data_IF_924593459095
#
_entry.id   IF_924593459095
#
_cell.length_a   1.000
_cell.length_b   1.000
_cell.length_c   1.000
_cell.angle_alpha   90.00
_cell.angle_beta   90.00
_cell.angle_gamma   90.00
#
_symmetry.space_group_name_H-M   'P 1'
#
loop_
_entity.id
_entity.type
_entity.pdbx_description
1 polymer ?
#
# COMPACT_ATOMS: atom_id res chain seq x y z
N UNK A 1 -14.63 15.93 16.16
CA UNK A 1 -14.73 15.10 15.03
C UNK A 1 -16.23 14.93 14.83
N UNK A 2 -16.87 14.94 13.53
CA UNK A 2 -18.34 14.08 13.50
C UNK A 2 -18.20 12.75 13.66
N UNK A 3 -17.29 11.89 12.97
CA UNK A 3 -17.16 10.60 13.09
C UNK A 3 -16.65 10.06 14.08
N UNK A 4 -17.24 8.68 14.34
CA UNK A 4 -16.65 7.81 15.42
C UNK A 4 -15.76 6.44 14.99
N UNK A 5 -15.88 6.36 13.74
CA UNK A 5 -15.16 5.11 13.14
C UNK A 5 -14.17 5.94 11.92
N UNK A 6 -13.14 5.64 11.98
CA UNK A 6 -12.15 6.33 10.54
C UNK A 6 -11.47 4.66 10.61
N UNK A 7 -11.22 4.33 8.91
CA UNK A 7 -10.58 3.36 8.53
C UNK A 7 -9.61 4.04 7.36
N UNK A 8 -8.69 3.36 7.64
CA UNK A 8 -7.51 3.78 6.67
C UNK A 8 -7.25 2.76 5.81
N UNK A 9 -6.88 2.95 4.63
CA UNK A 9 -5.98 2.08 3.73
C UNK A 9 -4.19 2.11 4.41
N UNK A 10 -3.45 0.88 4.48
CA UNK A 10 -2.24 1.17 4.14
C UNK A 10 -1.14 1.62 3.68
N UNK A 11 -1.25 1.19 2.04
CA UNK A 11 0.27 0.55 1.33
C UNK A 11 -0.29 2.25 0.57
N UNK A 12 0.55 3.14 0.46
CA UNK A 12 0.76 4.66 -0.28
C UNK A 12 -0.77 5.44 0.39
N UNK A 13 -0.98 5.10 1.55
CA UNK A 13 -1.79 5.74 2.47
C UNK A 13 -1.03 6.18 3.34
N UNK A 14 -0.36 5.46 4.59
CA UNK A 14 -0.04 5.72 5.57
C UNK A 14 1.68 5.70 5.72
N UNK A 15 1.86 5.15 4.54
CA UNK A 15 3.51 5.04 3.96
C UNK A 15 3.54 4.72 2.54
N UNK A 16 4.82 5.31 1.78
CA UNK A 16 5.14 5.21 0.40
C UNK A 16 5.41 3.79 0.35
N UNK A 17 4.46 3.15 -0.17
CA UNK A 17 4.88 1.71 -0.90
C UNK A 17 5.84 1.71 -1.81
N UNK A 18 5.43 2.54 -2.52
CA UNK A 18 6.29 2.89 -3.90
C UNK A 18 7.68 3.14 -3.87
N UNK A 19 8.06 3.79 -2.61
CA UNK A 19 9.16 4.33 -2.31
C UNK A 19 10.16 2.83 -1.58
N UNK A 20 9.12 2.24 -0.63
CA UNK A 20 9.88 1.30 -0.28
C UNK A 20 9.69 0.38 -1.18
N UNK A 21 8.92 -0.13 -1.90
CA UNK A 21 9.35 -1.67 -3.01
C UNK A 21 10.52 -0.51 -4.19
N UNK A 22 11.12 0.25 -4.29
CA UNK A 22 12.08 1.02 -5.06
C UNK A 22 13.07 0.96 -4.63
N UNK A 23 13.37 1.19 -3.12
CA UNK A 23 14.93 1.16 -2.17
C UNK A 23 14.97 -0.68 -2.51
N UNK A 24 13.97 -1.51 -1.94
CA UNK A 24 13.98 -2.90 -1.27
C UNK A 24 14.48 -3.34 -2.75
N UNK A 25 14.60 -2.95 -3.99
CA UNK A 25 14.00 -3.84 -5.50
C UNK A 25 15.68 -3.56 -5.83
N UNK A 26 16.02 -1.99 -5.83
CA UNK A 26 17.33 -1.39 -6.00
C UNK A 26 18.77 -2.06 -4.87
N UNK A 27 18.14 -2.23 -3.89
CA UNK A 27 18.95 -2.97 -2.89
C UNK A 27 19.41 -4.57 -3.54
N UNK A 28 18.06 -5.22 -4.03
CA UNK A 28 18.33 -6.47 -4.19
C UNK A 28 19.24 -6.61 -5.22
N UNK A 29 18.82 -5.85 -6.65
CA UNK A 29 19.79 -5.92 -7.68
C UNK A 29 21.11 -5.08 -7.68
N UNK A 30 21.13 -4.24 -6.79
CA UNK A 30 22.67 -3.85 -6.56
C UNK A 30 23.43 -5.46 -6.03
N UNK A 31 23.06 -5.88 -4.49
CA UNK A 31 23.94 -7.09 -3.99
C UNK A 31 23.56 -8.15 -5.20
N UNK A 32 22.96 -8.42 -6.24
CA UNK A 32 23.15 -9.30 -7.05
C UNK A 32 24.22 -8.89 -8.34
N UNK A 33 24.75 -7.99 -8.91
CA UNK A 33 25.20 -7.08 -9.69
C UNK A 33 26.72 -7.22 -8.83
N UNK A 34 26.86 -7.06 -7.88
CA UNK A 34 28.67 -7.20 -6.67
C UNK A 34 28.87 -8.97 -6.58
N UNK A 35 27.36 -10.03 -6.84
CA UNK A 35 27.83 -11.18 -7.07
C UNK A 35 28.26 -11.30 -8.11
N UNK A 36 27.63 -10.73 -9.41
CA UNK A 36 27.97 -11.03 -10.68
C UNK A 36 29.48 -10.80 -10.58
N UNK A 37 29.83 -9.41 -10.78
CA UNK A 37 31.31 -8.88 -10.63
C UNK A 37 32.18 -9.71 -10.01
N UNK A 38 31.71 -10.16 -8.53
CA UNK A 38 32.87 -10.90 -7.96
C UNK A 38 33.26 -12.54 -9.10
N UNK A 39 31.98 -12.68 -9.74
CA UNK A 39 32.54 -14.39 -10.73
C UNK A 39 32.43 -14.16 -12.18
N UNK A 40 32.40 -12.42 -12.37
CA UNK A 40 33.13 -12.19 -13.36
C UNK A 40 32.02 -12.83 -14.64
N UNK A 41 30.65 -12.36 -14.38
CA UNK A 41 29.35 -12.66 -15.46
C UNK A 41 29.32 -11.34 -15.73
N UNK A 42 29.72 -10.43 -15.33
CA UNK A 42 29.15 -9.18 -16.08
C UNK A 42 30.82 -8.22 -15.97
N UNK A 43 31.08 -7.35 -17.12
CA UNK A 43 32.16 -6.56 -16.63
C UNK A 43 32.26 -5.35 -15.70
N UNK A 44 30.89 -4.51 -15.86
CA UNK A 44 30.60 -3.28 -16.06
C UNK A 44 29.53 -3.50 -14.53
N UNK A 45 29.22 -2.33 -13.63
CA UNK A 45 27.95 -2.14 -13.17
C UNK A 45 26.84 -1.71 -14.09
N UNK A 46 25.10 -1.77 -14.02
CA UNK A 46 24.67 -1.63 -14.59
C UNK A 46 23.87 -0.15 -13.77
N UNK A 47 23.36 1.09 -14.56
CA UNK A 47 22.33 2.14 -13.86
C UNK A 47 21.31 1.38 -12.86
N UNK A 48 21.48 2.08 -11.59
CA UNK A 48 20.12 1.04 -11.01
C UNK A 48 18.93 1.99 -11.46
N UNK A 49 18.99 2.57 -11.88
CA UNK A 49 17.29 3.75 -11.75
C UNK A 49 17.04 3.45 -13.66
N UNK A 50 17.82 3.22 -14.26
CA UNK A 50 17.56 2.74 -15.86
C UNK A 50 17.14 1.26 -15.23
N UNK A 51 17.14 0.23 -15.17
CA UNK A 51 17.24 -1.01 -14.76
C UNK A 51 15.80 -0.87 -13.67
N UNK A 52 15.67 -0.26 -12.81
CA UNK A 52 14.33 -0.27 -11.62
C UNK A 52 13.26 0.44 -12.88
N UNK A 53 13.46 1.24 -13.26
CA UNK A 53 12.32 2.00 -14.39
C UNK A 53 12.38 0.40 -15.24
N UNK A 54 12.72 -0.02 -15.58
CA UNK A 54 12.19 -1.36 -16.78
C UNK A 54 11.57 -2.66 -15.67
N UNK A 55 12.30 -2.48 -14.67
CA UNK A 55 11.59 -3.43 -13.93
C UNK A 55 9.97 -2.92 -13.23
N UNK A 56 9.62 -1.72 -12.92
CA UNK A 56 8.63 -1.38 -12.69
C UNK A 56 7.26 -1.33 -13.78
N UNK A 57 8.30 -0.79 -15.12
CA UNK A 57 7.48 -1.16 -16.09
C UNK A 57 6.90 -2.38 -16.41
N UNK A 58 7.39 -3.29 -16.50
CA UNK A 58 7.19 -4.57 -16.30
C UNK A 58 6.23 -5.64 -15.38
N UNK A 59 6.57 -5.16 -14.08
CA UNK A 59 5.50 -5.25 -12.91
C UNK A 59 4.51 -4.48 -13.65
N UNK A 60 4.30 -3.39 -14.12
CA UNK A 60 2.50 -3.14 -13.97
C UNK A 60 2.45 -3.47 -15.29
N UNK A 61 2.76 -3.92 -15.94
CA UNK A 61 2.08 -5.08 -17.25
C UNK A 61 1.42 -6.37 -16.52
N UNK A 62 2.50 -6.98 -15.65
CA UNK A 62 2.32 -8.10 -15.19
C UNK A 62 0.79 -8.37 -14.25
N UNK A 63 1.22 -6.96 -13.59
CA UNK A 63 0.36 -6.81 -12.53
C UNK A 63 -1.21 -6.57 -12.89
N UNK A 64 -1.38 -6.10 -14.22
CA UNK A 64 -2.70 -6.41 -14.51
C UNK A 64 -3.14 -7.85 -15.00
N UNK A 65 -2.30 -8.44 -15.21
CA UNK A 65 -2.35 -10.00 -15.64
C UNK A 65 -2.90 -10.71 -14.13
N UNK A 66 -1.94 -10.48 -13.25
CA UNK A 66 -2.13 -10.75 -11.87
C UNK A 66 -3.35 -11.05 -10.93
N UNK A 67 -3.61 -9.54 -11.52
CA UNK A 67 -5.39 -8.90 -10.90
C UNK A 67 -6.16 -9.85 -11.93
N UNK A 68 -6.22 -9.79 -12.47
CA UNK A 68 -7.87 -10.22 -13.42
C UNK A 68 -7.31 -11.81 -13.21
N UNK A 69 -6.43 -12.52 -12.48
CA UNK A 69 -5.86 -13.89 -12.19
C UNK A 69 -5.99 -14.25 -13.73
N UNK A 70 -5.29 -14.47 -14.89
CA UNK A 70 -4.88 -14.81 -15.86
C UNK A 70 -3.38 -15.59 -15.44
N UNK A 71 -2.59 -15.25 -14.14
CA UNK A 71 -1.72 -15.80 -14.21
C UNK A 71 -1.21 -15.54 -12.41
N UNK A 72 -0.92 -16.56 -11.75
CA UNK A 72 -0.30 -16.77 -10.62
C UNK A 72 0.84 -15.82 -10.10
N UNK A 73 0.84 -15.78 -8.74
CA UNK A 73 2.04 -14.83 -8.24
C UNK A 73 3.01 -15.59 -8.58
N UNK A 74 3.62 -16.57 -8.49
CA UNK A 74 4.79 -16.90 -8.93
C UNK A 74 5.11 -16.54 -10.32
N UNK A 75 4.20 -16.55 -11.07
CA UNK A 75 4.47 -16.65 -12.54
C UNK A 75 4.60 -14.86 -12.86
N UNK A 76 3.88 -14.28 -11.88
CA UNK A 76 3.59 -12.71 -12.29
C UNK A 76 5.17 -12.37 -11.81
N UNK A 77 5.91 -12.98 -10.95
CA UNK A 77 7.32 -12.47 -10.05
C UNK A 77 8.18 -12.76 -11.13
N UNK A 78 8.20 -13.82 -11.74
CA UNK A 78 8.99 -14.63 -12.38
C UNK A 78 9.45 -13.36 -13.96
N UNK A 79 7.70 -13.70 -14.51
CA UNK A 79 7.77 -12.83 -15.94
C UNK A 79 8.60 -11.34 -15.27
N UNK A 80 8.43 -10.59 -14.42
CA UNK A 80 8.60 -9.39 -14.54
C UNK A 80 10.28 -9.50 -14.35
N UNK A 81 10.72 -10.26 -13.32
CA UNK A 81 12.34 -10.44 -13.36
C UNK A 81 12.61 -11.04 -14.79
N UNK A 82 12.15 -11.41 -15.26
CA UNK A 82 12.72 -12.48 -16.76
C UNK A 82 13.02 -11.32 -17.98
N UNK A 83 11.76 -10.58 -18.18
CA UNK A 83 11.52 -9.62 -19.12
C UNK A 83 12.56 -8.27 -18.72
N UNK A 84 12.45 -7.98 -17.62
CA UNK A 84 13.89 -6.88 -17.07
C UNK A 84 15.58 -7.50 -17.38
N UNK A 85 15.51 -9.07 -17.18
CA UNK A 85 16.73 -9.34 -17.46
C UNK A 85 16.95 -9.28 -18.73
N UNK A 86 16.47 -9.88 -19.95
CA UNK A 86 16.47 -9.96 -21.49
C UNK A 86 16.68 -8.59 -22.32
N UNK A 87 15.61 -7.64 -21.34
CA UNK A 87 16.19 -6.31 -21.82
C UNK A 87 17.18 -5.78 -21.97
N UNK A 88 18.47 -5.93 -20.55
CA UNK A 88 20.06 -6.06 -20.32
C UNK A 88 20.62 -6.83 -20.28
N UNK A 89 20.46 -7.92 -21.24
CA UNK A 89 21.11 -9.27 -21.63
C UNK A 89 21.88 -9.71 -20.13
N UNK A 90 21.50 -9.92 -19.71
CA UNK A 90 21.75 -10.33 -18.06
C UNK A 90 21.24 -11.63 -17.93
N UNK A 91 22.15 -12.19 -17.26
CA UNK A 91 21.70 -14.33 -17.32
C UNK A 91 20.07 -13.84 -16.18
N UNK A 92 19.73 -14.93 -16.16
CA UNK A 92 18.08 -15.61 -15.67
C UNK A 92 17.82 -16.62 -15.23
N UNK A 93 17.14 -17.39 -14.27
CA UNK A 93 16.72 -18.64 -14.24
C UNK A 93 15.42 -18.10 -13.17
N UNK A 94 14.82 -19.10 -13.45
CA UNK A 94 13.41 -19.42 -12.60
C UNK A 94 13.96 -19.38 -10.91
N UNK A 95 14.91 -20.00 -10.71
CA UNK A 95 15.22 -20.06 -9.47
C UNK A 95 15.76 -18.76 -9.22
N UNK A 96 16.38 -18.39 -9.63
CA UNK A 96 17.41 -16.31 -9.31
C UNK A 96 16.05 -15.98 -9.39
N UNK A 97 15.04 -15.62 -10.05
CA UNK A 97 13.70 -15.11 -9.83
C UNK A 97 13.00 -14.92 -8.55
N UNK A 98 13.33 -16.67 -8.25
CA UNK A 98 12.24 -16.89 -6.68
C UNK A 98 13.64 -16.60 -5.85
N UNK A 99 14.60 -16.44 -5.80
CA UNK A 99 15.25 -16.38 -5.10
C UNK A 99 15.61 -14.87 -4.73
N UNK A 100 15.83 -13.75 -5.67
CA UNK A 100 15.56 -12.11 -5.87
C UNK A 100 14.36 -11.89 -4.82
N UNK A 101 13.13 -12.28 -5.76
CA UNK A 101 11.58 -12.24 -4.61
C UNK A 101 11.81 -12.67 -3.73
N UNK A 102 11.90 -13.46 -2.77
CA UNK A 102 12.08 -14.15 -1.27
C UNK A 102 13.06 -13.09 -1.11
N UNK A 103 14.38 -12.76 -1.42
CA UNK A 103 15.13 -11.34 -0.49
C UNK A 103 14.34 -10.30 -0.35
N UNK A 104 13.93 -9.82 -1.68
CA UNK A 104 12.86 -8.37 -1.79
C UNK A 104 11.75 -8.64 -0.40
N UNK A 105 10.81 -9.43 -0.41
CA UNK A 105 9.98 -9.81 0.59
C UNK A 105 11.03 -9.49 2.29
N UNK A 106 11.93 -10.46 2.32
CA UNK A 106 12.54 -10.52 3.73
C UNK A 106 12.73 -8.84 3.93
N UNK A 107 13.21 -7.87 3.42
CA UNK A 107 13.44 -6.49 3.20
C UNK A 107 12.74 -5.55 2.92
N UNK A 108 11.61 -5.32 2.30
CA UNK A 108 11.03 -4.56 1.73
C UNK A 108 10.23 -3.71 3.04
N UNK A 109 10.20 -3.70 3.70
CA UNK A 109 9.21 -3.72 4.84
C UNK A 109 10.54 -3.09 5.76
N UNK A 110 11.86 -2.95 5.67
CA UNK A 110 12.81 -2.22 6.11
C UNK A 110 13.17 -0.80 5.88
N UNK A 111 12.43 -0.90 4.57
CA UNK A 111 12.38 0.48 3.68
C UNK A 111 10.81 1.47 3.57
N UNK A 112 10.00 0.55 4.88
CA UNK A 112 8.60 1.53 4.85
C UNK A 112 8.97 2.66 6.05
N UNK A 113 8.70 3.57 5.67
CA UNK A 113 8.87 5.29 6.62
C UNK A 113 7.59 5.51 6.39
N UNK A 114 7.23 6.05 7.66
CA UNK A 114 5.51 6.76 7.73
C UNK A 114 5.42 7.78 7.21
N UNK A 115 4.49 8.10 6.56
CA UNK A 115 4.53 9.97 6.13
C UNK A 115 4.69 10.34 7.33
N UNK A 116 4.56 11.77 7.18
CA UNK A 116 4.73 12.81 8.04
C UNK A 116 3.36 13.30 8.66
N UNK A 117 3.23 13.14 9.55
CA UNK A 117 1.85 13.56 10.31
C UNK A 117 1.23 12.16 10.94
N UNK A 118 2.34 10.94 10.64
CA UNK A 118 1.13 10.09 10.82
C UNK A 118 0.84 10.06 12.44
N UNK A 119 2.22 10.21 12.67
CA UNK A 119 1.24 9.69 14.50
C UNK A 119 0.94 10.96 15.43
N UNK A 120 1.23 11.98 14.51
CA UNK A 120 0.32 13.52 15.38
C UNK A 120 -1.17 13.21 14.73
N UNK A 121 -1.42 12.46 13.98
CA UNK A 121 -3.01 12.23 13.29
C UNK A 121 -3.22 11.07 14.08
N UNK A 122 -2.70 9.71 14.36
CA UNK A 122 -3.22 8.80 15.26
C UNK A 122 -3.28 9.25 16.34
N UNK A 123 -2.51 9.91 17.73
CA UNK A 123 -2.83 10.66 18.97
C UNK A 123 -3.43 11.55 19.17
N UNK A 124 -4.19 12.19 17.99
CA UNK A 124 -5.63 13.37 17.82
C UNK A 124 -6.57 12.31 17.74
N UNK A 125 -6.76 11.36 17.00
CA UNK A 125 -7.98 10.37 16.69
C UNK A 125 -8.06 9.61 18.12
N UNK A 126 -7.27 9.38 18.94
CA UNK A 126 -6.78 8.50 19.84
C UNK A 126 -7.44 8.84 21.16
N UNK A 127 -6.88 10.49 20.92
CA UNK A 127 -7.76 11.51 22.24
C UNK A 127 -9.04 11.76 22.08
N UNK A 128 -9.34 11.97 20.88
CA UNK A 128 -10.47 11.95 20.75
C UNK A 128 -11.79 10.63 20.83
N UNK A 129 -11.23 9.70 20.89
CA UNK A 129 -11.97 8.68 21.32
C UNK A 129 -12.22 7.79 20.13
N UNK A 130 -11.85 8.07 19.04
CA UNK A 130 -12.27 7.73 17.42
C UNK A 130 -11.71 6.10 17.78
N UNK A 131 -12.74 5.31 17.19
CA UNK A 131 -12.14 4.39 17.08
C UNK A 131 -11.68 3.93 15.57
N UNK A 132 -10.55 3.69 15.66
CA UNK A 132 -9.40 3.50 14.20
C UNK A 132 -9.27 2.44 13.68
N UNK A 133 -9.37 1.68 11.84
CA UNK A 133 -9.14 0.61 11.82
C UNK A 133 -8.33 0.83 10.57
N UNK A 134 -7.69 -0.30 9.94
CA UNK A 134 -7.31 -0.26 8.78
C UNK A 134 -7.43 -1.56 8.03
N UNK A 135 -8.30 -1.09 6.48
CA UNK A 135 -8.89 -2.37 5.43
C UNK A 135 -7.76 -1.99 4.76
N UNK A 136 -7.07 -2.90 4.18
CA UNK A 136 -5.88 -3.21 3.32
C UNK A 136 -6.14 -4.40 2.49
N UNK A 137 -5.24 -4.39 1.09
CA UNK A 137 -5.71 -5.76 0.39
C UNK A 137 -3.89 -6.19 0.03
N UNK A 138 -4.35 -7.22 0.33
CA UNK A 138 -2.60 -7.33 0.47
C UNK A 138 -2.36 -9.26 0.95
N UNK A 139 -1.53 -9.76 1.89
CA UNK A 139 -1.35 -10.29 2.39
C UNK A 139 -0.86 -10.62 3.73
N UNK A 140 -1.54 -11.60 4.89
CA UNK A 140 -1.58 -10.61 6.24
C UNK A 140 -0.08 -11.20 6.81
N UNK A 141 0.84 -11.71 6.15
CA UNK A 141 2.69 -11.77 6.71
C UNK A 141 2.45 -10.31 6.43
N UNK A 142 2.61 -9.72 5.33
CA UNK A 142 3.40 -9.02 4.83
C UNK A 142 2.60 -7.25 5.49
N UNK A 143 0.91 -7.26 5.53
CA UNK A 143 0.40 -6.13 6.28
C UNK A 143 1.02 -6.25 7.38
N UNK A 144 0.24 -6.98 8.35
CA UNK A 144 1.07 -7.34 10.20
C UNK A 144 2.18 -6.43 9.99
N UNK A 145 3.40 -7.01 9.30
CA UNK A 145 5.03 -6.54 9.37
C UNK A 145 5.15 -4.99 9.25
N UNK A 146 4.65 -4.49 8.27
CA UNK A 146 4.03 -3.06 7.59
C UNK A 146 3.70 -2.26 8.55
N UNK A 147 2.47 -2.72 9.39
CA UNK A 147 1.64 -2.16 10.58
C UNK A 147 3.19 -2.03 11.87
N UNK A 148 3.31 -2.88 11.65
CA UNK A 148 4.59 -2.63 12.83
C UNK A 148 5.77 -2.20 12.99
N UNK A 149 6.38 -2.44 11.58
CA UNK A 149 7.58 -1.17 10.83
C UNK A 149 7.28 -0.06 11.07
N UNK A 150 5.99 0.68 10.18
CA UNK A 150 5.92 2.14 10.85
C UNK A 150 5.19 2.67 11.83
N UNK A 151 5.24 1.70 13.17
CA UNK A 151 5.31 1.87 14.17
C UNK A 151 3.85 2.28 14.89
N UNK A 152 2.92 1.25 13.89
CA UNK A 152 0.75 1.65 14.44
C UNK A 152 0.51 0.66 15.22
N UNK A 153 1.73 -0.30 15.92
CA UNK A 153 1.28 -1.39 16.64
C UNK A 153 0.75 -0.72 18.18
N UNK A 154 1.07 0.32 17.96
CA UNK A 154 1.05 1.34 19.67
C UNK A 154 -0.25 1.74 19.66
N UNK A 155 -0.90 2.30 18.42
CA UNK A 155 -2.36 2.49 18.51
C UNK A 155 -3.67 2.01 17.51
N UNK A 156 -3.07 0.32 17.14
CA UNK A 156 -3.86 -0.64 16.53
C UNK A 156 -3.80 -1.67 16.77
N UNK A 157 -4.20 -2.45 17.36
CA UNK A 157 -4.52 -3.76 17.76
C UNK A 157 -4.44 -4.59 16.58
N UNK A 158 -4.17 -5.94 16.56
CA UNK A 158 -4.47 -6.55 15.14
C UNK A 158 -6.31 -6.70 15.25
N UNK A 159 -6.74 -7.25 15.85
CA UNK A 159 -7.98 -6.99 15.67
C UNK A 159 -9.16 -5.75 15.07
N UNK A 160 -8.34 -4.70 14.82
CA UNK A 160 -8.62 -3.43 13.79
C UNK A 160 -7.75 -3.65 12.85
N UNK A 161 -7.14 -4.47 12.32
CA UNK A 161 -6.99 -4.62 11.12
C UNK A 161 -7.40 -5.72 9.55
N UNK A 162 -7.96 -5.32 8.96
CA UNK A 162 -8.86 -6.03 7.91
C UNK A 162 -8.10 -6.17 6.85
N UNK A 163 -7.81 -7.52 6.56
CA UNK A 163 -6.78 -7.79 5.50
C UNK A 163 -7.74 -8.82 4.37
N UNK A 164 -7.83 -8.58 2.92
CA UNK A 164 -8.27 -9.25 2.27
C UNK A 164 -8.23 -10.46 1.65
N UNK A 165 -6.58 -11.24 1.97
CA UNK A 165 -6.16 -12.35 2.44
C UNK A 165 -7.26 -13.53 3.43
N UNK A 166 -6.98 -12.83 4.04
CA UNK A 166 -7.84 -13.49 5.62
C UNK A 166 -9.35 -13.52 5.53
N UNK A 167 -9.92 -11.97 4.94
CA UNK A 167 -11.25 -12.63 4.74
C UNK A 167 -11.82 -12.90 3.59
N UNK A 168 -10.85 -12.92 2.74
CA UNK A 168 -11.53 -13.63 1.31
C UNK A 168 -12.47 -12.88 0.32
N UNK A 169 -12.21 -11.92 0.70
CA UNK A 169 -12.80 -10.64 0.22
C UNK A 169 -12.13 -9.08 -0.16
N UNK A 170 -11.93 -8.42 -1.22
CA UNK A 170 -10.55 -7.24 -1.25
C UNK A 170 -11.70 -5.86 -1.13
N UNK A 171 -11.23 -5.00 -1.72
CA UNK A 171 -11.72 -3.55 -2.01
C UNK A 171 -11.67 -3.47 -3.32
N UNK A 172 -12.73 -3.17 -4.26
CA UNK A 172 -13.62 -2.25 -3.38
C UNK A 172 -14.87 -2.98 -3.48
N UNK A 173 -15.09 -4.15 -3.09
CA UNK A 173 -16.34 -4.91 -2.48
C UNK A 173 -16.64 -4.13 -1.42
N UNK A 174 -17.93 -3.64 -1.16
CA UNK A 174 -18.78 -3.27 -0.16
C UNK A 174 -18.60 -4.33 0.92
N UNK A 175 -18.73 -5.29 0.86
CA UNK A 175 -18.23 -6.66 1.99
C UNK A 175 -17.19 -6.96 2.81
N UNK A 176 -15.56 -6.23 2.41
CA UNK A 176 -14.93 -6.26 3.23
C UNK A 176 -15.07 -4.87 4.16
N UNK A 177 -15.91 -3.61 3.87
CA UNK A 177 -16.22 -2.28 4.78
C UNK A 177 -17.09 -2.78 5.12
N UNK A 178 -18.58 -3.41 5.00
CA UNK A 178 -19.05 -4.06 6.07
C UNK A 178 -18.62 -5.27 7.22
N UNK A 179 -17.65 -6.02 6.93
CA UNK A 179 -17.10 -6.61 7.80
C UNK A 179 -16.28 -6.10 8.74
N UNK A 180 -15.71 -4.98 8.38
CA UNK A 180 -14.70 -3.91 9.83
C UNK A 180 -15.60 -3.01 10.62
N UNK A 181 -16.58 -2.70 9.94
CA UNK A 181 -17.56 -2.06 10.59
C UNK A 181 -18.24 -2.80 11.70
N UNK A 182 -18.93 -3.62 11.10
CA UNK A 182 -19.38 -4.92 12.06
C UNK A 182 -18.28 -4.82 13.19
N UNK A 183 -17.17 -5.49 12.93
CA UNK A 183 -15.71 -5.82 14.26
C UNK A 183 -15.76 -4.83 14.91
N UNK A 184 -15.76 -3.32 14.30
CA UNK A 184 -15.12 -1.76 15.01
C UNK A 184 -16.31 -1.40 16.14
N UNK A 185 -18.00 -2.20 15.89
CA UNK A 185 -18.87 -1.17 16.16
C UNK A 185 -19.66 -0.73 15.09
N UNK A 186 -20.94 -0.71 15.13
CA UNK A 186 -21.74 -0.45 13.81
C UNK A 186 -21.94 1.20 13.96
N UNK A 187 -21.83 1.68 13.43
CA UNK A 187 -22.27 3.60 13.52
C UNK A 187 -22.53 3.88 12.42
N UNK A 188 -23.46 5.23 12.42
CA UNK A 188 -23.98 5.68 10.75
C UNK A 188 -22.90 6.49 10.57
N UNK A 189 -21.67 7.05 11.48
CA UNK A 189 -20.42 7.92 11.63
C UNK A 189 -19.11 7.58 11.53
N UNK A 190 -18.69 7.00 10.01
CA UNK A 190 -18.05 6.89 9.62
C UNK A 190 -17.02 7.18 8.10
N UNK A 191 -15.69 7.24 8.53
CA UNK A 191 -14.51 7.96 7.74
C UNK A 191 -14.16 6.83 7.13
N UNK A 192 -13.78 6.74 5.61
CA UNK A 192 -12.41 5.95 5.35
C UNK A 192 -11.52 6.90 4.60
N UNK A 193 -10.28 6.36 4.53
CA UNK A 193 -9.02 7.08 3.99
C UNK A 193 -8.47 6.37 3.01
N UNK A 194 -8.11 7.24 1.86
CA UNK A 194 -7.71 5.96 1.00
C UNK A 194 -6.69 6.47 -0.17
N UNK A 195 -5.60 5.99 -0.72
CA UNK A 195 -5.04 6.96 -1.87
C UNK A 195 -5.69 6.28 -3.16
N UNK A 196 -6.27 4.85 -3.37
CA UNK A 196 -6.79 4.15 -4.46
C UNK A 196 -8.27 4.74 -5.01
N UNK A 197 -8.51 5.65 -5.90
CA UNK A 197 -9.59 6.46 -6.71
C UNK A 197 -10.75 4.83 -6.43
N UNK A 198 -10.45 3.90 -6.74
CA UNK A 198 -11.65 2.64 -7.13
C UNK A 198 -11.40 2.33 -5.95
N UNK A 199 -10.39 1.27 -5.51
CA UNK A 199 -10.81 0.46 -3.97
C UNK A 199 -10.95 0.93 -2.95
N UNK A 200 -10.84 2.35 -2.85
CA UNK A 200 -10.83 2.93 -1.41
C UNK A 200 -11.97 3.96 -1.33
N UNK A 201 -12.08 4.83 -2.76
CA UNK A 201 -13.16 5.94 -2.63
C UNK A 201 -13.88 5.82 -3.02
N UNK A 202 -13.99 4.67 -4.33
CA UNK A 202 -15.48 4.23 -4.83
C UNK A 202 -16.10 3.31 -4.12
N UNK A 203 -15.11 2.01 -3.62
CA UNK A 203 -15.74 1.12 -2.28
C UNK A 203 -15.92 1.80 -1.15
N UNK A 204 -15.63 2.50 -0.27
CA UNK A 204 -16.22 2.84 0.51
C UNK A 204 -17.41 3.93 0.47
N UNK A 205 -17.52 5.01 -0.81
CA UNK A 205 -18.41 5.59 -0.94
C UNK A 205 -19.87 4.26 -1.37
N UNK A 206 -19.55 3.58 -2.27
CA UNK A 206 -20.81 2.64 -2.66
C UNK A 206 -21.11 1.73 -1.39
N UNK A 207 -20.16 1.69 -0.20
CA UNK A 207 -20.62 0.69 1.23
C UNK A 207 -21.22 1.90 2.37
N UNK A 208 -21.34 3.52 1.64
CA UNK A 208 -21.85 3.95 2.76
C UNK A 208 -21.36 5.02 3.76
N UNK A 209 -19.80 4.65 3.70
CA UNK A 209 -18.57 5.48 4.43
C UNK A 209 -18.53 6.77 3.46
N UNK A 210 -18.27 8.05 4.37
CA UNK A 210 -18.09 9.18 3.72
C UNK A 210 -16.24 8.87 3.42
N UNK A 211 -15.69 9.15 2.25
CA UNK A 211 -14.53 8.96 2.25
C UNK A 211 -13.41 10.50 1.78
N UNK A 212 -12.22 10.34 2.42
CA UNK A 212 -11.11 11.52 2.25
C UNK A 212 -10.00 10.61 1.33
N UNK A 213 -9.93 11.21 0.16
CA UNK A 213 -8.67 11.04 -1.37
C UNK A 213 -7.74 11.36 -1.07
N UNK A 214 -6.49 10.65 -0.07
CA UNK A 214 -5.06 10.75 -0.17
C UNK A 214 -4.26 10.99 -1.17
N UNK A 215 -4.63 11.81 -2.20
CA UNK A 215 -3.86 11.88 -3.57
C UNK A 215 -2.55 12.05 -3.33
N UNK A 216 -1.57 11.59 -3.10
CA UNK A 216 -0.40 11.95 -2.96
C UNK A 216 0.60 11.58 -3.89
N UNK A 217 -0.01 10.81 -5.17
CA UNK A 217 0.96 10.80 -6.79
C UNK A 217 -0.29 11.35 -8.02
N UNK A 218 -1.15 12.75 -7.43
CA UNK A 218 -1.53 13.18 -8.43
C UNK A 218 -1.93 12.39 -9.44
N UNK A 219 -3.19 11.83 -8.66
CA UNK A 219 -3.85 10.66 -9.90
C UNK A 219 -5.29 10.87 -10.32
N UNK A 220 -5.71 11.04 -11.28
CA UNK A 220 -7.20 11.47 -12.08
C UNK A 220 -8.18 10.85 -11.08
N UNK A 221 -9.25 11.27 -11.07
CA UNK A 221 -10.30 10.98 -10.14
C UNK A 221 -11.29 10.01 -11.64
N UNK A 222 -11.63 8.89 -11.64
CA UNK A 222 -12.26 8.47 -12.86
C UNK A 222 -13.23 8.19 -13.08
N UNK A 223 -14.23 8.63 -11.77
CA UNK A 223 -15.80 8.56 -12.27
C UNK A 223 -16.16 9.89 -10.96
N UNK A 224 -17.68 9.49 -10.84
CA UNK A 224 -18.28 10.66 -10.47
C UNK A 224 -18.73 10.71 -8.74
N UNK A 225 -17.98 9.60 -7.98
CA UNK A 225 -17.70 9.52 -6.79
C UNK A 225 -17.04 11.33 -6.15
N UNK A 226 -17.71 11.57 -4.97
CA UNK A 226 -17.66 12.61 -4.23
C UNK A 226 -17.19 12.61 -3.19
N UNK A 227 -15.94 12.21 -2.98
CA UNK A 227 -15.05 12.17 -1.63
C UNK A 227 -15.69 13.67 -0.63
N UNK A 228 -15.47 13.89 0.52
CA UNK A 228 -15.51 15.07 1.20
C UNK A 228 -14.27 15.88 0.91
N UNK A 229 -13.03 15.63 0.74
CA UNK A 229 -11.96 16.18 0.50
C UNK A 229 -10.89 15.54 -0.42
N UNK A 230 -10.10 16.01 -1.08
CA UNK A 230 -9.13 15.46 -1.46
C UNK A 230 -7.70 16.09 -0.86
N UNK A 231 -6.80 15.47 -0.49
CA UNK A 231 -5.89 15.94 0.14
C UNK A 231 -4.67 15.58 -0.28
N UNK A 232 -3.58 15.64 -0.40
CA UNK A 232 -1.99 15.76 -1.13
C UNK A 232 -0.95 15.22 0.17
N UNK A 233 -1.44 15.39 1.63
CA UNK A 233 -0.57 15.06 2.49
C UNK A 233 -1.64 14.44 4.21
N UNK A 234 -1.14 13.52 4.63
CA UNK A 234 -1.97 13.23 6.23
C UNK A 234 -2.22 14.30 6.52
N UNK A 235 -0.84 15.43 7.04
CA UNK A 235 -1.27 16.68 7.73
C UNK A 235 -2.32 17.61 6.72
N UNK A 236 -3.12 17.36 5.92
CA UNK A 236 -4.31 18.48 5.13
C UNK A 236 -5.13 17.63 5.74
N UNK A 237 -5.22 15.78 5.77
CA UNK A 237 -6.27 15.40 6.18
C UNK A 237 -6.53 15.79 8.10
N UNK A 238 -5.41 15.64 8.80
CA UNK A 238 -6.11 15.80 10.03
C UNK A 238 -6.61 17.59 10.10
N UNK A 239 -6.29 18.32 9.03
CA UNK A 239 -7.20 19.92 9.21
C UNK A 239 -8.34 19.30 8.71
N UNK A 240 -8.98 18.89 7.65
CA UNK A 240 -10.12 18.89 7.37
C UNK A 240 -10.50 18.02 8.21
N UNK A 241 -9.83 17.20 9.38
CA UNK A 241 -10.87 16.52 10.88
C UNK A 241 -10.78 17.35 12.08
N UNK A 242 -10.10 18.70 11.40
CA UNK A 242 -10.20 19.70 13.02
C UNK A 242 -11.45 20.53 12.61
N UNK A 243 -11.37 21.07 11.00
CA UNK A 243 -12.59 21.97 10.78
C UNK A 243 -13.83 21.42 10.68
N UNK A 244 -13.96 20.12 10.10
CA UNK A 244 -15.40 19.60 10.84
C UNK A 244 -15.63 20.28 12.12
N UNK A 245 -14.78 20.17 13.33
CA UNK A 245 -15.40 20.81 14.43
C UNK A 245 -15.50 21.98 14.80
N UNK A 246 -15.11 23.12 14.39
CA UNK A 246 -15.27 24.45 14.48
C UNK A 246 -16.64 25.30 13.74
N UNK A 247 -17.16 24.04 12.86
CA UNK A 247 -18.36 24.79 12.15
C UNK A 247 -19.81 23.97 12.88
N UNK A 248 -19.54 23.57 14.18
CA UNK A 248 -20.54 23.12 14.76
C UNK A 248 -20.62 23.62 16.39
N UNK A 249 -19.93 24.31 16.23
CA UNK A 249 -20.01 24.81 17.70
C UNK A 249 -20.55 26.82 17.46
#
# INVERSE_FOLDING_TARGET
MQWKTICFDLDNTLFSHEEAFEKAICYCFEQLQQKWLEKNVIENQLDLSTWFNSFKRYSDIYWKKFETKKVDAKTYRRLRYHDTMKEFALPYTDEEADAFHAHYYDIVDTFSEPYEGLFELMSVLQQSGIIVGIITNGTADTQYRKVEKIGLASFISNDQIFISEELGVAKPSRKIFDIALQKLGETKEKLFIGDSWEHDICGAIDAGWDAIYLNTRDKPSATNHQPLATCQKLTEVLNVLRDDQSMKG
#
